data_IF_162968203572
#
_entry.id   IF_162968203572
#
_cell.length_a   1.000
_cell.length_b   1.000
_cell.length_c   1.000
_cell.angle_alpha   90.00
_cell.angle_beta   90.00
_cell.angle_gamma   90.00
#
_symmetry.space_group_name_H-M   'P 1'
#
loop_
_entity.id
_entity.type
_entity.pdbx_description
1 polymer ?
#
# COMPACT_ATOMS: atom_id res chain seq x y z
N UNK A 1 45.34 18.88 -52.95
CA UNK A 1 46.11 17.68 -52.40
C UNK A 1 46.15 17.94 -50.71
N UNK A 2 45.25 17.72 -49.64
CA UNK A 2 45.17 18.17 -48.59
C UNK A 2 45.98 17.18 -47.94
N UNK A 3 47.20 17.36 -47.21
CA UNK A 3 47.68 16.70 -45.59
C UNK A 3 46.95 16.62 -44.92
N UNK A 4 46.83 15.49 -44.18
CA UNK A 4 46.20 15.26 -43.09
C UNK A 4 47.08 15.24 -41.60
N UNK A 5 45.95 16.07 -41.02
CA UNK A 5 46.58 16.80 -39.94
C UNK A 5 46.85 15.73 -38.56
N UNK A 6 47.97 15.79 -38.07
CA UNK A 6 48.64 14.40 -36.93
C UNK A 6 47.99 14.25 -35.67
N UNK A 7 47.40 13.47 -35.53
CA UNK A 7 46.16 13.20 -34.48
C UNK A 7 47.09 13.39 -33.03
N UNK A 8 46.98 13.71 -32.17
CA UNK A 8 47.82 14.36 -30.75
C UNK A 8 47.87 12.89 -30.25
N UNK A 9 48.97 12.23 -30.34
CA UNK A 9 49.36 11.26 -29.24
C UNK A 9 48.76 11.04 -27.98
N UNK A 10 48.27 9.73 -27.49
CA UNK A 10 47.80 9.64 -25.90
C UNK A 10 48.29 10.31 -24.70
N UNK A 11 49.54 10.70 -25.14
CA UNK A 11 50.22 11.87 -24.23
C UNK A 11 49.43 12.87 -23.48
N UNK A 12 49.30 13.14 -22.14
CA UNK A 12 48.17 13.87 -21.41
C UNK A 12 46.94 13.24 -20.74
N UNK A 13 46.90 12.06 -21.26
CA UNK A 13 45.78 11.49 -20.04
C UNK A 13 46.34 10.94 -18.50
N UNK A 14 46.60 11.69 -17.20
CA UNK A 14 47.23 11.47 -16.20
C UNK A 14 46.36 9.77 -16.21
N UNK A 15 47.42 8.77 -15.79
CA UNK A 15 46.93 7.27 -15.38
C UNK A 15 46.21 7.44 -14.36
N UNK A 16 45.24 6.50 -14.19
CA UNK A 16 44.40 7.09 -13.42
C UNK A 16 44.90 6.08 -12.12
N UNK A 17 44.99 7.20 -10.38
CA UNK A 17 45.54 7.02 -9.57
C UNK A 17 44.89 5.42 -8.66
N UNK A 18 45.70 4.75 -7.57
CA UNK A 18 44.70 3.78 -7.55
C UNK A 18 43.56 3.55 -7.18
N UNK A 19 42.71 4.75 -6.18
CA UNK A 19 41.59 4.54 -5.86
C UNK A 19 40.33 5.02 -6.83
N UNK A 20 40.91 5.33 -8.09
CA UNK A 20 40.04 4.98 -9.21
C UNK A 20 39.56 3.67 -9.71
N UNK A 21 40.71 2.85 -9.74
CA UNK A 21 40.71 1.89 -10.11
C UNK A 21 39.48 0.94 -9.94
N UNK A 22 39.70 0.63 -8.42
CA UNK A 22 38.91 0.29 -7.38
C UNK A 22 37.61 0.97 -6.68
N UNK A 23 37.63 2.11 -7.00
CA UNK A 23 36.27 2.54 -6.41
C UNK A 23 35.42 1.77 -7.98
N UNK A 24 34.83 2.07 -9.41
CA UNK A 24 33.88 1.68 -9.21
C UNK A 24 33.38 -0.37 -9.16
N UNK A 25 34.92 -0.76 -9.05
CA UNK A 25 35.08 -2.02 -8.37
C UNK A 25 34.14 -2.25 -7.29
N UNK A 26 34.26 -1.37 -6.11
CA UNK A 26 33.49 -1.67 -4.97
C UNK A 26 31.96 -0.86 -4.80
N UNK A 27 31.82 0.65 -5.18
CA UNK A 27 30.55 1.17 -5.71
C UNK A 27 29.56 0.30 -6.34
N UNK A 28 29.61 -0.72 -7.14
CA UNK A 28 28.33 -1.69 -7.71
C UNK A 28 28.32 -2.78 -6.79
N UNK A 29 29.09 -3.01 -6.47
CA UNK A 29 28.54 -4.24 -5.85
C UNK A 29 27.58 -3.76 -4.36
N UNK A 30 28.09 -2.54 -3.86
CA UNK A 30 27.50 -1.66 -2.72
C UNK A 30 26.29 -1.16 -3.21
N UNK A 31 26.30 -0.68 -4.43
CA UNK A 31 24.67 0.00 -4.72
C UNK A 31 23.65 -1.19 -5.32
N UNK A 32 24.05 -2.43 -5.68
CA UNK A 32 23.22 -3.84 -5.59
C UNK A 32 22.55 -3.76 -4.82
N UNK A 33 23.93 -4.84 -3.69
CA UNK A 33 23.69 -4.78 -2.31
C UNK A 33 22.60 -3.73 -1.71
N UNK A 34 22.48 -2.22 -1.38
CA UNK A 34 21.49 -1.34 -1.07
C UNK A 34 20.36 -0.97 -1.58
N UNK A 35 20.37 -1.85 -3.44
CA UNK A 35 18.73 -1.75 -3.95
C UNK A 35 18.68 -2.74 -3.28
N UNK A 36 19.07 -4.07 -3.44
CA UNK A 36 18.52 -5.57 -3.07
C UNK A 36 17.61 -5.47 -1.58
N UNK A 37 18.75 -4.67 -0.77
CA UNK A 37 18.03 -4.64 1.37
C UNK A 37 16.87 -3.37 0.91
N UNK A 38 17.06 -2.64 -0.21
CA UNK A 38 16.30 -1.41 -0.23
C UNK A 38 14.76 -2.08 -0.85
N UNK A 39 14.84 -2.66 -1.85
CA UNK A 39 13.33 -3.22 -2.56
C UNK A 39 12.19 -3.66 -1.67
N UNK A 40 13.03 -4.73 -0.91
CA UNK A 40 11.92 -4.99 -0.18
C UNK A 40 11.39 -4.47 0.78
N UNK A 41 11.85 -3.28 1.61
CA UNK A 41 11.27 -2.47 2.20
C UNK A 41 10.27 -1.33 1.79
N UNK A 42 10.67 -0.82 0.67
CA UNK A 42 9.77 0.05 -0.22
C UNK A 42 8.63 -1.13 0.00
N UNK A 43 8.65 -2.07 -0.89
CA UNK A 43 7.86 -2.95 -1.43
C UNK A 43 7.08 -3.07 -0.12
N UNK A 44 7.25 -3.33 0.86
CA UNK A 44 6.15 -3.74 2.03
C UNK A 44 5.89 -2.79 2.65
N UNK A 45 6.33 -1.63 2.55
CA UNK A 45 5.94 -0.27 3.39
C UNK A 45 4.90 0.33 2.19
N UNK A 46 4.95 -0.07 0.70
CA UNK A 46 4.05 0.11 0.02
C UNK A 46 2.57 -0.79 0.16
N UNK A 47 2.87 -1.75 -0.02
CA UNK A 47 1.50 -3.01 0.58
C UNK A 47 0.83 -2.95 1.47
N UNK A 48 2.20 -2.46 2.68
CA UNK A 48 1.23 -2.39 4.16
C UNK A 48 0.24 -0.93 4.04
N UNK A 49 1.04 0.10 2.85
CA UNK A 49 0.15 1.80 2.62
C UNK A 49 -1.30 1.34 2.19
N UNK A 50 -1.15 0.67 0.71
CA UNK A 50 -2.46 0.22 0.04
C UNK A 50 -3.19 -0.55 0.81
N UNK A 51 -2.88 -1.57 1.66
CA UNK A 51 -3.60 -2.71 2.47
C UNK A 51 -4.34 -3.73 1.53
N UNK A 52 -3.30 -3.98 0.19
CA UNK A 52 -4.40 -4.69 -0.50
C UNK A 52 -4.72 -6.23 -0.05
N UNK A 53 -4.46 -6.68 1.15
CA UNK A 53 -4.69 -7.93 1.74
C UNK A 53 -5.76 -7.66 3.11
N UNK A 54 -6.69 -6.63 3.05
CA UNK A 54 -7.73 -6.38 4.21
C UNK A 54 -8.59 -6.05 4.27
N UNK A 55 -9.32 -6.54 3.37
CA UNK A 55 -10.68 -6.68 3.65
C UNK A 55 -11.67 -7.87 3.07
N UNK A 56 -12.47 -8.43 4.15
CA UNK A 56 -13.01 -9.90 3.70
C UNK A 56 -14.25 -9.55 2.25
N UNK A 57 -14.50 -8.34 2.28
CA UNK A 57 -15.84 -7.80 0.92
C UNK A 57 -15.51 -6.38 0.67
N UNK A 58 -14.89 -5.57 0.05
CA UNK A 58 -15.41 -4.28 -0.22
C UNK A 58 -15.87 -4.34 -1.84
N UNK A 59 -16.74 -3.26 -1.63
CA UNK A 59 -17.87 -3.04 -2.86
C UNK A 59 -16.63 -1.29 -3.39
N UNK A 60 -17.12 -1.38 -4.75
CA UNK A 60 -16.39 0.26 -5.79
C UNK A 60 -17.14 1.59 -5.17
N UNK A 61 -15.87 2.46 -5.39
CA UNK A 61 -16.83 3.54 -4.72
C UNK A 61 -17.74 4.14 -5.28
N UNK A 62 -18.54 4.17 -4.49
CA UNK A 62 -20.42 4.87 -4.33
C UNK A 62 -21.49 3.30 -4.05
N UNK A 63 -20.46 2.56 -4.14
CA UNK A 63 -21.58 1.11 -3.80
C UNK A 63 -21.38 0.66 -2.27
N UNK A 64 -22.17 0.00 -1.95
CA UNK A 64 -22.19 -0.37 -0.52
C UNK A 64 -22.85 -2.04 -0.31
N UNK A 65 -22.94 -2.45 0.58
CA UNK A 65 -22.95 -3.95 0.50
C UNK A 65 -24.34 -4.02 0.96
N UNK A 66 -24.83 -4.96 0.58
CA UNK A 66 -26.49 -5.35 1.01
C UNK A 66 -26.46 -6.72 0.51
N UNK A 67 -26.94 -7.32 1.41
CA UNK A 67 -27.01 -8.79 1.31
C UNK A 67 -26.00 -9.51 0.97
N UNK A 68 -26.00 -10.19 -0.29
CA UNK A 68 -24.70 -10.73 -1.08
C UNK A 68 -23.89 -10.18 -2.14
N UNK A 69 -24.53 -9.17 -2.37
CA UNK A 69 -24.23 -8.07 -3.55
C UNK A 69 -23.47 -6.95 -2.88
N UNK A 70 -23.11 -5.87 -3.74
CA UNK A 70 -22.63 -4.81 -3.79
C UNK A 70 -23.56 -3.50 -4.21
N UNK A 71 -24.16 -2.47 -4.19
CA UNK A 71 -25.50 -1.64 -4.59
C UNK A 71 -24.83 -0.11 -4.70
N UNK A 72 -25.47 0.49 -6.31
CA UNK A 72 -25.08 1.67 -5.64
C UNK A 72 -25.64 2.94 -4.72
N UNK A 73 -25.11 3.44 -3.53
CA UNK A 73 -25.64 4.06 -2.95
C UNK A 73 -26.72 5.03 -3.49
N UNK A 74 -26.96 5.47 -4.51
CA UNK A 74 -27.96 6.72 -5.00
C UNK A 74 -29.14 5.42 -5.87
N UNK A 75 -29.25 4.15 -5.85
CA UNK A 75 -30.12 3.43 -6.11
C UNK A 75 -30.90 2.86 -4.91
N UNK A 76 -32.31 2.75 -5.50
CA UNK A 76 -32.99 1.40 -4.67
C UNK A 76 -32.59 0.17 -4.00
N UNK A 77 -32.43 -0.29 -3.17
CA UNK A 77 -32.40 -2.02 -2.68
C UNK A 77 -33.36 -2.81 -3.40
N UNK A 78 -33.27 -3.85 -4.01
CA UNK A 78 -34.17 -5.24 -4.27
C UNK A 78 -35.13 -5.09 -2.96
N UNK A 79 -36.74 -5.41 -3.15
CA UNK A 79 -37.38 -5.56 -2.44
C UNK A 79 -36.91 -6.68 -1.21
N UNK A 80 -36.79 -6.54 -0.15
CA UNK A 80 -36.15 -7.53 1.46
C UNK A 80 -34.53 -7.63 1.85
N UNK A 81 -33.90 -6.76 0.68
CA UNK A 81 -32.42 -6.39 0.92
C UNK A 81 -32.51 -5.67 1.89
N UNK A 82 -31.22 -5.41 2.77
CA UNK A 82 -31.42 -4.30 3.58
C UNK A 82 -29.36 -4.22 3.06
N UNK A 83 -29.04 -2.57 3.17
CA UNK A 83 -27.43 -2.31 3.76
C UNK A 83 -26.85 -3.45 4.71
N UNK A 84 -25.66 -3.80 4.84
CA UNK A 84 -24.91 -4.07 5.91
C UNK A 84 -24.40 -3.20 6.16
N UNK A 85 -24.81 -2.32 7.63
CA UNK A 85 -23.85 -1.26 8.08
C UNK A 85 -22.70 -1.09 8.64
N UNK A 86 -21.95 -2.97 8.10
CA UNK A 86 -20.94 -2.71 9.00
C UNK A 86 -19.74 -3.17 7.27
N UNK A 87 -20.77 -3.73 6.41
CA UNK A 87 -19.60 -3.62 5.24
C UNK A 87 -18.63 -2.56 4.33
N UNK A 88 -18.21 -3.35 3.56
CA UNK A 88 -16.51 -2.53 3.47
C UNK A 88 -15.73 -2.41 4.04
N UNK A 89 -15.71 -3.39 5.46
CA UNK A 89 -14.75 -3.03 6.80
C UNK A 89 -13.71 -3.53 6.60
N UNK A 90 -12.69 -3.08 6.84
CA UNK A 90 -11.23 -3.85 7.60
C UNK A 90 -11.42 -5.18 7.48
N UNK A 91 -10.05 -5.63 7.82
CA UNK A 91 -10.15 -6.98 8.56
C UNK A 91 -9.55 -6.41 9.99
N UNK A 92 -10.25 -7.10 10.89
CA UNK A 92 -10.51 -6.97 12.61
C UNK A 92 -8.84 -6.36 12.75
N UNK A 93 -8.23 -6.51 12.18
CA UNK A 93 -6.85 -6.27 13.05
C UNK A 93 -6.24 -4.67 12.52
N UNK A 94 -7.24 -4.15 11.60
CA UNK A 94 -7.01 -2.84 10.86
C UNK A 94 -7.95 -2.21 11.15
N UNK A 95 -8.93 -2.29 12.06
CA UNK A 95 -10.29 -1.45 12.34
C UNK A 95 -9.34 0.01 13.25
N UNK A 96 -8.42 -0.10 13.42
CA UNK A 96 -8.20 1.31 14.24
C UNK A 96 -6.96 2.15 12.86
N UNK A 97 -7.51 2.29 11.81
CA UNK A 97 -7.11 2.80 10.44
C UNK A 97 -7.95 3.57 10.32
N UNK A 98 -7.34 4.34 9.38
CA UNK A 98 -8.27 5.21 8.34
C UNK A 98 -10.09 5.39 8.61
N UNK A 99 -9.77 5.87 9.17
CA UNK A 99 -11.53 6.34 9.95
C UNK A 99 -12.58 5.70 10.43
N UNK A 100 -11.65 4.19 11.01
CA UNK A 100 -12.61 2.83 11.22
C UNK A 100 -12.53 3.18 13.06
N UNK A 101 -13.41 2.57 13.54
CA UNK A 101 -13.36 2.02 15.20
C UNK A 101 -13.94 0.84 15.18
N UNK A 102 -12.91 -0.15 16.30
CA UNK A 102 -13.17 -0.88 16.28
C UNK A 102 -14.48 -1.07 17.39
N UNK A 103 -15.16 -1.86 17.36
CA UNK A 103 -16.91 -2.16 18.01
C UNK A 103 -16.86 -3.46 18.52
N UNK A 104 -17.69 -4.04 19.99
CA UNK A 104 -18.10 -5.21 19.85
C UNK A 104 -19.29 -5.33 20.24
N UNK A 105 -20.25 -6.15 20.48
CA UNK A 105 -21.88 -6.51 20.20
C UNK A 105 -21.67 -6.96 21.87
N UNK A 106 -22.85 -6.05 22.40
CA UNK A 106 -23.53 -6.62 24.00
C UNK A 106 -23.38 -7.86 23.96
N UNK A 107 -22.72 -8.91 24.91
CA UNK A 107 -23.17 -9.72 25.25
C UNK A 107 -22.62 -10.80 24.99
N UNK A 108 -21.48 -11.01 23.51
CA UNK A 108 -20.87 -11.62 22.83
C UNK A 108 -19.74 -11.34 22.79
N UNK A 109 -18.29 -12.05 22.32
CA UNK A 109 -17.04 -11.65 21.95
C UNK A 109 -17.04 -11.64 20.62
N UNK A 110 -18.11 -11.22 19.98
CA UNK A 110 -18.19 -10.76 18.15
C UNK A 110 -17.42 -9.09 18.50
N UNK A 111 -16.89 -9.37 17.45
CA UNK A 111 -15.87 -7.68 17.43
C UNK A 111 -16.34 -7.12 15.71
N UNK A 112 -16.24 -6.08 15.51
CA UNK A 112 -16.20 -5.77 14.50
C UNK A 112 -15.72 -4.84 13.96
N UNK A 113 -15.35 -3.91 12.76
CA UNK A 113 -15.39 -2.41 12.38
C UNK A 113 -16.25 -1.47 11.79
N UNK A 114 -16.07 -0.59 12.43
CA UNK A 114 -16.91 0.46 12.08
C UNK A 114 -16.90 1.84 11.89
N UNK A 115 -17.30 2.48 10.56
CA UNK A 115 -16.86 3.52 10.11
C UNK A 115 -17.46 4.41 10.76
N UNK A 116 -16.01 5.66 11.08
CA UNK A 116 -16.60 6.61 11.66
C UNK A 116 -17.74 6.97 11.86
N UNK A 117 -18.18 7.78 9.82
CA UNK A 117 -19.25 8.53 9.23
C UNK A 117 -20.65 7.68 9.25
N UNK A 118 -20.62 6.66 10.62
CA UNK A 118 -21.74 5.84 10.53
C UNK A 118 -22.00 5.94 12.06
N UNK A 119 -23.51 5.62 12.25
CA UNK A 119 -24.40 5.86 13.26
C UNK A 119 -23.85 4.50 13.68
N UNK A 120 -23.31 3.84 15.93
CA UNK A 120 -23.16 3.15 15.80
C UNK A 120 -24.69 1.97 15.83
N UNK A 121 -24.64 0.64 15.73
CA UNK A 121 -25.76 -0.02 15.61
C UNK A 121 -25.74 -0.24 16.65
N UNK A 122 -27.41 -0.81 17.41
CA UNK A 122 -28.04 -0.97 18.46
C UNK A 122 -27.55 -2.46 19.02
N UNK A 123 -27.12 -2.06 20.20
CA UNK A 123 -26.73 -3.75 20.82
C UNK A 123 -25.13 -3.26 20.34
N UNK A 124 -24.38 -2.38 20.14
CA UNK A 124 -23.04 -2.18 19.78
C UNK A 124 -22.30 -1.25 20.31
N UNK A 125 -21.38 -1.50 21.51
CA UNK A 125 -20.18 -0.40 22.04
C UNK A 125 -19.15 -0.20 21.47
N UNK A 126 -18.36 0.94 21.25
CA UNK A 126 -16.62 1.00 20.99
C UNK A 126 -15.81 0.37 22.05
N UNK A 127 -14.76 -0.13 21.47
CA UNK A 127 -13.37 -0.85 22.22
C UNK A 127 -12.57 -0.26 22.28
N UNK A 128 -12.92 0.59 23.26
CA UNK A 128 -11.69 1.72 23.74
C UNK A 128 -9.93 0.94 24.11
#
# INVERSE_FOLDING_TARGET
MTTPYPRPGPEGVPEPTGWRLWAPRLLVPLLVLGTVALIPVVVLGFLYALNPMGDEWQCSDGEAPAGNACYPLDEPLPAGVHWDPLGNRPMPYNCDKDGWTQIQRDGSDDQDCLNDDLPLPAGWHEVS
#
